data_IF_624988788127
#
_entry.id   IF_624988788127
#
_cell.length_a   1.000
_cell.length_b   1.000
_cell.length_c   1.000
_cell.angle_alpha   90.00
_cell.angle_beta   90.00
_cell.angle_gamma   90.00
#
_symmetry.space_group_name_H-M   'P 1'
#
loop_
_entity.id
_entity.type
_entity.pdbx_description
1 polymer ?
#
# COMPACT_ATOMS: atom_id res chain seq x y z
N UNK A 1 58.54 8.21 25.47
CA UNK A 1 58.34 7.22 24.52
C UNK A 1 56.62 7.60 24.13
N UNK A 2 56.36 8.88 23.79
CA UNK A 2 54.86 8.95 23.69
C UNK A 2 54.11 8.42 22.79
N UNK A 3 53.35 7.09 22.99
CA UNK A 3 52.27 6.48 22.57
C UNK A 3 51.41 7.78 21.00
N UNK A 4 51.21 7.71 20.11
CA UNK A 4 50.52 8.49 19.33
C UNK A 4 49.07 7.97 19.64
N UNK A 5 48.21 8.11 20.17
CA UNK A 5 46.73 7.42 19.75
C UNK A 5 46.46 7.68 18.33
N UNK A 6 46.53 6.83 17.52
CA UNK A 6 45.73 6.93 15.82
C UNK A 6 44.36 6.87 16.69
N UNK A 7 43.39 8.39 16.42
CA UNK A 7 42.35 8.78 16.31
C UNK A 7 42.04 8.06 14.46
N UNK A 8 41.14 6.99 15.08
CA UNK A 8 40.90 6.82 13.88
C UNK A 8 39.52 7.13 13.32
N UNK A 9 39.68 8.24 11.92
CA UNK A 9 38.34 8.82 11.30
C UNK A 9 37.71 7.68 11.00
N UNK A 10 36.38 8.01 11.85
CA UNK A 10 35.11 7.39 11.91
C UNK A 10 34.54 8.15 10.40
N UNK A 11 34.63 7.70 9.07
CA UNK A 11 33.91 8.18 8.03
C UNK A 11 32.47 7.80 8.55
N UNK A 12 31.55 8.40 7.76
CA UNK A 12 29.98 8.32 8.50
C UNK A 12 30.05 6.99 7.67
N UNK A 13 29.70 6.01 7.98
CA UNK A 13 29.19 4.60 7.53
C UNK A 13 28.06 4.81 6.44
N UNK A 14 28.33 4.36 5.17
CA UNK A 14 26.72 3.98 4.39
C UNK A 14 25.63 3.14 5.11
N UNK A 15 24.84 3.77 4.59
CA UNK A 15 23.33 3.20 5.09
C UNK A 15 23.05 1.80 4.70
N UNK A 16 24.10 0.84 4.09
CA UNK A 16 23.99 -0.39 3.70
C UNK A 16 25.11 -0.80 5.05
N UNK A 17 25.85 0.25 5.19
CA UNK A 17 26.93 -0.54 6.24
C UNK A 17 26.27 -0.17 7.60
N UNK A 18 25.60 0.29 7.98
CA UNK A 18 24.77 0.57 9.13
C UNK A 18 23.82 -0.37 9.37
N UNK A 19 22.69 -0.85 8.06
CA UNK A 19 22.05 -1.79 8.06
C UNK A 19 22.30 -3.31 8.36
N UNK A 20 23.31 -3.34 7.68
CA UNK A 20 24.32 -4.77 7.46
C UNK A 20 25.07 -5.07 8.84
N UNK A 21 25.75 -3.51 9.55
CA UNK A 21 26.12 -3.82 11.12
C UNK A 21 25.17 -4.22 11.91
N UNK A 22 23.89 -3.55 11.61
CA UNK A 22 22.83 -3.87 12.90
C UNK A 22 22.39 -5.17 13.15
N UNK A 23 22.52 -5.91 11.81
CA UNK A 23 22.29 -7.42 11.99
C UNK A 23 23.51 -8.36 12.02
N UNK A 24 24.46 -7.93 11.89
CA UNK A 24 26.11 -9.03 11.44
C UNK A 24 25.86 -9.05 10.22
N UNK A 25 25.69 -8.90 9.55
CA UNK A 25 25.66 -9.78 8.37
C UNK A 25 26.69 -8.63 7.10
N UNK A 26 26.91 -9.41 6.03
CA UNK A 26 27.41 -8.67 5.01
C UNK A 26 27.55 -8.11 4.23
N UNK A 27 27.65 -6.50 3.76
CA UNK A 27 26.40 -5.82 2.92
C UNK A 27 26.27 -6.48 1.94
N UNK A 28 27.25 -7.21 1.59
CA UNK A 28 27.18 -7.22 -0.01
C UNK A 28 25.46 -8.51 -0.02
N UNK A 29 26.19 -9.69 0.69
CA UNK A 29 25.11 -10.69 0.94
C UNK A 29 23.64 -10.04 1.23
N UNK A 30 23.93 -9.18 2.30
CA UNK A 30 22.38 -8.70 2.66
C UNK A 30 22.05 -8.36 1.72
N UNK A 31 22.03 -7.06 0.44
CA UNK A 31 21.68 -6.70 -0.55
C UNK A 31 21.07 -7.43 -1.50
N UNK A 32 21.93 -8.53 -1.43
CA UNK A 32 21.31 -9.74 -2.63
C UNK A 32 20.15 -10.67 -1.92
N UNK A 33 20.25 -11.05 -0.66
CA UNK A 33 18.97 -12.06 0.26
C UNK A 33 17.72 -10.88 0.13
N UNK A 34 17.97 -9.51 0.13
CA UNK A 34 16.50 -8.49 0.80
C UNK A 34 16.44 -8.53 -0.88
N UNK A 35 17.12 -8.26 -1.99
CA UNK A 35 16.12 -7.87 -3.43
C UNK A 35 15.44 -9.36 -3.86
N UNK A 36 16.02 -10.35 -3.39
CA UNK A 36 15.10 -11.76 -3.72
C UNK A 36 13.75 -11.48 -2.71
N UNK A 37 13.64 -10.97 -1.49
CA UNK A 37 12.95 -11.42 -0.14
C UNK A 37 11.98 -10.29 -0.30
N UNK A 38 12.50 -8.96 -0.24
CA UNK A 38 11.42 -7.64 0.45
C UNK A 38 11.20 -6.92 -0.62
N UNK A 39 10.88 -7.79 -1.79
CA UNK A 39 9.89 -6.78 -2.78
C UNK A 39 8.83 -8.46 -3.45
N UNK A 40 7.83 -7.36 -3.91
CA UNK A 40 6.74 -8.48 -4.68
C UNK A 40 6.85 -7.85 -6.00
N UNK A 41 7.16 -9.17 -6.28
CA UNK A 41 7.20 -8.43 -8.23
C UNK A 41 6.00 -9.43 -8.93
N UNK A 42 5.57 -8.85 -10.09
CA UNK A 42 4.10 -9.21 -10.61
C UNK A 42 4.76 -9.72 -11.83
N UNK A 43 6.04 -9.30 -12.59
CA UNK A 43 6.26 -9.59 -13.47
C UNK A 43 8.27 -9.92 -14.14
N UNK A 44 8.91 -10.60 -12.74
CA UNK A 44 10.23 -10.88 -13.01
C UNK A 44 11.27 -10.16 -13.71
N UNK A 45 11.00 -9.21 -13.09
CA UNK A 45 11.92 -7.84 -13.32
C UNK A 45 13.14 -7.72 -12.05
N UNK A 46 14.32 -7.65 -12.60
CA UNK A 46 15.43 -7.45 -11.56
C UNK A 46 15.28 -6.07 -11.01
N UNK A 47 15.36 -6.01 -9.62
CA UNK A 47 15.39 -5.47 -8.29
C UNK A 47 16.67 -4.24 -8.92
N UNK A 48 16.98 -3.21 -8.82
CA UNK A 48 17.60 -1.93 -8.99
C UNK A 48 18.53 -1.84 -7.88
N UNK A 49 19.92 -1.13 -7.69
CA UNK A 49 20.69 -0.71 -6.18
C UNK A 49 19.61 0.43 -6.14
N UNK A 50 18.99 1.42 -6.60
CA UNK A 50 18.42 2.50 -6.41
C UNK A 50 17.05 2.32 -5.53
N UNK A 51 16.06 0.72 -6.07
CA UNK A 51 15.40 0.65 -5.63
C UNK A 51 15.29 0.18 -3.96
N UNK A 52 16.67 -0.76 -4.24
CA UNK A 52 16.76 -1.64 -2.85
C UNK A 52 17.11 -0.09 -1.73
N UNK A 53 17.92 1.07 -2.25
CA UNK A 53 18.39 2.01 -1.44
C UNK A 53 16.83 2.27 -1.20
N UNK A 54 16.45 2.99 -2.01
CA UNK A 54 15.02 3.68 -1.44
C UNK A 54 14.09 2.52 -0.44
N UNK A 55 14.06 1.12 -0.43
CA UNK A 55 13.29 0.52 0.68
C UNK A 55 14.04 1.05 1.73
N UNK A 56 15.32 0.79 1.87
CA UNK A 56 16.31 1.12 3.05
C UNK A 56 16.15 2.31 3.93
N UNK A 57 15.95 3.21 3.00
CA UNK A 57 15.67 4.55 3.84
C UNK A 57 14.66 4.78 4.34
N UNK A 58 13.72 3.95 3.56
CA UNK A 58 12.11 4.34 4.15
C UNK A 58 12.31 3.31 5.69
N UNK A 59 13.00 1.82 5.62
CA UNK A 59 13.19 1.04 6.88
C UNK A 59 13.94 1.75 8.07
N UNK A 60 14.87 2.30 7.37
CA UNK A 60 15.15 2.66 8.72
C UNK A 60 15.25 4.19 9.14
N UNK A 61 14.41 4.71 8.77
CA UNK A 61 13.35 5.98 8.72
C UNK A 61 12.31 5.75 10.35
N UNK A 62 11.82 4.48 9.62
CA UNK A 62 10.38 4.14 10.47
C UNK A 62 10.88 2.95 11.29
N UNK A 63 12.39 2.28 11.32
CA UNK A 63 12.80 1.48 12.21
C UNK A 63 12.20 0.07 12.18
N UNK A 64 11.95 0.01 10.54
CA UNK A 64 11.30 -1.44 10.08
C UNK A 64 12.04 -2.26 9.74
N UNK A 65 12.20 -3.39 9.83
CA UNK A 65 12.78 -4.75 9.59
C UNK A 65 12.28 -5.43 8.08
N UNK A 66 13.46 -5.31 7.23
CA UNK A 66 12.63 -5.89 5.67
C UNK A 66 13.25 -7.04 6.10
N UNK A 67 13.59 -7.92 6.73
CA UNK A 67 14.38 -9.58 6.98
C UNK A 67 12.85 -10.28 7.51
N UNK A 68 12.15 -9.09 8.31
CA UNK A 68 11.00 -9.93 8.99
C UNK A 68 9.76 -9.59 8.36
N UNK A 69 10.00 -9.03 6.81
CA UNK A 69 9.00 -8.51 6.29
C UNK A 69 7.66 -7.62 7.37
N UNK A 70 8.49 -6.91 8.15
CA UNK A 70 7.51 -5.65 8.89
C UNK A 70 7.38 -4.96 7.29
N UNK A 71 7.93 -4.49 6.48
CA UNK A 71 8.15 -3.34 5.56
C UNK A 71 8.95 -4.31 4.42
N UNK A 72 8.36 -4.44 2.74
CA UNK A 72 8.31 -4.74 1.80
C UNK A 72 7.95 -3.95 1.06
N UNK A 73 8.52 -4.17 -0.63
CA UNK A 73 7.86 -3.06 -1.68
C UNK A 73 7.29 -3.45 -2.89
N UNK A 74 6.53 -3.10 -3.85
CA UNK A 74 6.63 -2.78 -4.90
C UNK A 74 7.14 -2.10 -5.72
N UNK A 75 7.78 -3.11 -6.81
CA UNK A 75 8.51 -1.84 -7.94
C UNK A 75 7.64 -1.13 -8.78
N UNK A 76 8.11 0.28 -9.18
CA UNK A 76 6.97 1.19 -9.93
C UNK A 76 7.96 1.96 -10.86
N UNK A 77 7.64 1.97 -11.79
CA UNK A 77 8.31 2.77 -13.11
C UNK A 77 9.94 3.16 -12.72
N UNK A 78 10.72 2.18 -12.01
CA UNK A 78 11.85 2.72 -11.58
C UNK A 78 12.08 3.29 -10.14
N UNK A 79 10.82 3.25 -9.70
CA UNK A 79 10.53 3.85 -8.10
C UNK A 79 10.71 2.48 -7.23
N UNK A 80 9.56 2.51 -5.94
CA UNK A 80 9.41 1.45 -5.41
C UNK A 80 7.81 2.32 -4.80
N UNK A 81 6.94 1.38 -3.96
CA UNK A 81 5.50 1.75 -3.40
C UNK A 81 6.09 0.93 -1.82
N UNK A 82 6.44 1.40 -0.84
CA UNK A 82 6.91 1.00 0.11
C UNK A 82 5.12 0.27 1.00
N UNK A 83 5.46 -0.82 1.59
CA UNK A 83 4.39 -1.72 2.18
C UNK A 83 4.92 -2.35 3.11
N UNK A 84 4.12 -1.52 4.50
CA UNK A 84 4.33 -1.87 5.94
C UNK A 84 3.11 -3.41 6.10
N UNK A 85 3.77 -4.34 6.80
CA UNK A 85 2.71 -5.43 7.00
C UNK A 85 1.97 -4.90 8.41
N UNK A 86 0.74 -5.69 8.66
CA UNK A 86 0.21 -4.95 9.79
C UNK A 86 1.16 -5.36 10.95
N UNK A 87 2.41 -6.43 11.06
CA UNK A 87 3.34 -6.14 11.99
C UNK A 87 3.91 -5.37 12.17
N UNK A 88 4.13 -4.74 11.21
CA UNK A 88 5.06 -3.96 11.34
C UNK A 88 4.34 -2.39 11.69
N UNK A 89 3.32 -1.95 11.76
CA UNK A 89 2.27 -1.15 11.87
C UNK A 89 2.34 -1.29 13.33
N UNK A 90 2.04 -2.32 13.74
CA UNK A 90 1.86 -2.45 15.03
C UNK A 90 3.31 -2.51 15.66
N UNK A 91 4.54 -2.62 15.04
CA UNK A 91 5.72 -2.28 15.89
C UNK A 91 5.87 -0.66 15.77
N UNK A 92 5.87 -0.13 14.68
CA UNK A 92 5.84 1.40 14.87
C UNK A 92 4.73 2.24 15.64
N UNK A 93 3.65 1.55 15.85
CA UNK A 93 2.64 1.90 16.72
C UNK A 93 3.25 1.91 18.35
N UNK A 94 3.57 0.51 18.90
CA UNK A 94 3.95 0.20 20.19
C UNK A 94 5.61 0.78 20.53
N UNK A 95 6.17 1.53 19.48
CA UNK A 95 7.53 1.97 19.72
C UNK A 95 7.64 3.47 19.97
N UNK A 96 5.88 4.12 19.32
CA UNK A 96 6.41 5.41 19.46
C UNK A 96 5.73 5.67 20.61
N UNK A 97 6.78 6.69 21.48
CA UNK A 97 7.11 7.19 22.54
C UNK A 97 5.48 8.01 23.16
N UNK A 98 5.09 8.39 22.49
CA UNK A 98 3.49 9.19 22.67
C UNK A 98 2.32 8.58 22.37
N UNK A 99 2.52 6.78 22.16
CA UNK A 99 1.24 6.13 21.73
C UNK A 99 1.09 5.63 23.47
N UNK A 100 -0.41 6.00 23.99
CA UNK A 100 -0.85 5.56 25.48
C UNK A 100 -1.59 3.84 25.33
N UNK A 101 -2.80 4.51 23.76
CA UNK A 101 -3.40 2.92 23.87
C UNK A 101 -4.20 2.91 22.58
N UNK A 102 -5.12 1.42 22.33
CA UNK A 102 -5.40 1.44 21.09
C UNK A 102 -6.97 0.56 21.74
N UNK A 103 -8.12 1.47 21.20
CA UNK A 103 -9.34 0.41 21.25
C UNK A 103 -10.36 0.63 20.02
N UNK A 104 -10.91 -0.51 19.77
CA UNK A 104 -11.83 -0.77 18.91
C UNK A 104 -13.20 -0.76 19.16
N UNK A 105 -13.94 -0.56 18.50
CA UNK A 105 -15.11 -0.51 18.55
C UNK A 105 -16.13 -1.24 17.17
N UNK A 106 -16.55 -1.96 17.30
CA UNK A 106 -17.32 -2.89 15.92
C UNK A 106 -19.03 -1.54 16.08
N UNK A 107 -19.30 -2.19 15.02
CA UNK A 107 -20.50 -1.63 14.81
C UNK A 107 -21.66 -2.92 15.47
N UNK A 108 -22.53 -2.34 15.48
CA UNK A 108 -24.13 -3.45 16.38
C UNK A 108 -24.80 -4.10 15.05
N UNK A 109 -24.97 -3.08 13.66
CA UNK A 109 -25.47 -3.68 12.63
C UNK A 109 -24.04 -4.87 11.73
N UNK A 110 -24.66 -5.78 11.21
CA UNK A 110 -23.72 -6.47 10.52
C UNK A 110 -24.88 -6.86 8.89
N UNK A 111 -22.85 -7.38 8.27
CA UNK A 111 -23.69 -7.79 6.98
C UNK A 111 -22.61 -8.80 6.59
N UNK A 112 -23.03 -8.90 5.25
CA UNK A 112 -22.58 -10.75 4.95
C UNK A 112 -21.59 -10.60 3.72
N UNK A 113 -19.86 -11.04 4.08
CA UNK A 113 -19.09 -11.46 3.09
C UNK A 113 -18.58 -12.75 2.98
N UNK A 114 -18.56 -13.35 1.62
CA UNK A 114 -18.54 -14.57 1.12
C UNK A 114 -19.23 -15.67 2.83
N UNK A 115 -20.17 -15.45 2.72
CA UNK A 115 -20.65 -16.22 3.65
C UNK A 115 -20.49 -16.00 5.33
N UNK A 116 -19.94 -15.57 5.44
CA UNK A 116 -19.42 -14.70 6.75
C UNK A 116 -20.02 -12.92 6.95
N UNK A 117 -20.34 -13.43 8.21
CA UNK A 117 -20.75 -11.71 8.91
C UNK A 117 -19.63 -11.18 9.16
N UNK A 118 -19.74 -9.78 9.18
CA UNK A 118 -18.69 -9.00 9.14
C UNK A 118 -19.62 -7.34 9.68
N UNK A 119 -18.97 -6.72 10.54
CA UNK A 119 -19.58 -5.61 11.31
C UNK A 119 -19.92 -4.75 9.97
N UNK A 120 -20.57 -3.69 10.26
CA UNK A 120 -20.73 -2.60 8.36
C UNK A 120 -19.61 -1.57 8.71
N UNK A 121 -19.32 -1.30 9.94
CA UNK A 121 -18.28 -0.61 10.22
C UNK A 121 -17.11 -0.98 11.46
N UNK A 122 -15.59 -0.76 11.57
CA UNK A 122 -15.22 -0.72 12.70
C UNK A 122 -14.97 0.68 13.16
N UNK A 123 -14.38 1.28 14.20
CA UNK A 123 -14.08 2.41 14.52
C UNK A 123 -12.71 2.30 15.61
N UNK A 124 -11.25 2.63 15.07
CA UNK A 124 -10.47 2.37 15.81
C UNK A 124 -10.00 3.58 16.92
N UNK A 125 -9.84 3.82 18.02
CA UNK A 125 -9.93 4.69 18.49
C UNK A 125 -8.38 4.55 19.01
N UNK A 126 -7.25 6.07 19.00
CA UNK A 126 -5.96 5.87 19.17
C UNK A 126 -5.97 7.26 20.43
N UNK A 127 -5.19 6.61 21.66
CA UNK A 127 -5.19 7.32 22.80
C UNK A 127 -3.81 7.92 22.42
N UNK A 128 -3.09 9.07 22.73
CA UNK A 128 -1.35 9.88 22.92
C UNK A 128 -1.56 10.26 24.32
N UNK A 129 -0.24 10.28 24.87
CA UNK A 129 0.62 10.91 25.99
C UNK A 129 0.00 12.30 26.42
N UNK A 130 0.59 12.96 24.80
CA UNK A 130 0.58 14.49 24.58
C UNK A 130 -0.89 14.91 24.47
N UNK A 131 -1.78 14.26 24.30
CA UNK A 131 -2.98 14.73 23.87
C UNK A 131 -4.41 14.54 24.94
N UNK A 132 -5.27 15.55 25.12
CA UNK A 132 -6.40 15.22 26.09
C UNK A 132 -7.47 14.50 25.57
N UNK A 133 -7.86 14.59 23.99
CA UNK A 133 -8.08 13.97 23.04
C UNK A 133 -7.91 12.85 22.15
N UNK A 134 -8.72 11.43 22.37
CA UNK A 134 -8.22 10.67 21.29
C UNK A 134 -8.33 10.90 19.97
N UNK A 135 -7.61 9.92 18.88
CA UNK A 135 -7.95 10.22 17.55
C UNK A 135 -8.77 9.05 17.63
N UNK A 136 -9.89 9.32 16.23
CA UNK A 136 -10.71 8.24 16.30
C UNK A 136 -10.63 8.07 14.60
N UNK A 137 -11.20 7.22 13.89
CA UNK A 137 -11.17 6.64 12.80
C UNK A 137 -12.21 6.16 12.55
N UNK A 138 -13.09 5.94 11.59
CA UNK A 138 -13.78 4.96 11.02
C UNK A 138 -14.23 4.49 10.01
N UNK A 139 -14.01 3.26 9.75
CA UNK A 139 -13.59 2.16 8.26
C UNK A 139 -15.00 1.75 8.01
N UNK A 140 -15.78 1.96 6.69
CA UNK A 140 -16.78 0.81 6.75
C UNK A 140 -16.84 0.13 5.64
N UNK A 141 -17.07 -0.87 5.76
CA UNK A 141 -16.93 -2.35 4.82
C UNK A 141 -17.05 -2.19 3.59
N UNK A 142 -18.47 -1.79 3.33
CA UNK A 142 -18.52 -1.08 1.64
C UNK A 142 -17.85 -0.79 1.27
N UNK A 143 -17.30 0.39 1.77
CA UNK A 143 -16.00 1.38 1.35
C UNK A 143 -14.21 0.47 1.21
N UNK A 144 -14.11 -0.38 2.05
CA UNK A 144 -12.85 -0.75 2.05
C UNK A 144 -12.61 -2.11 1.29
N UNK A 145 -13.70 -2.84 1.38
CA UNK A 145 -13.80 -4.59 1.22
C UNK A 145 -13.27 -4.66 0.03
N UNK A 146 -12.41 -5.93 -0.68
CA UNK A 146 -11.67 -6.05 -1.63
C UNK A 146 -12.14 -7.56 -1.65
N UNK A 147 -12.04 -7.65 -2.99
CA UNK A 147 -12.37 -9.93 -3.26
C UNK A 147 -11.11 -10.21 -3.88
N UNK A 148 -10.26 -10.46 -1.96
CA UNK A 148 -9.20 -10.83 -2.02
C UNK A 148 -9.22 -11.99 -1.41
N UNK A 149 -8.49 -13.39 -1.01
CA UNK A 149 -8.32 -14.58 0.10
C UNK A 149 -8.11 -14.01 0.90
N UNK A 150 -7.71 -13.09 1.77
CA UNK A 150 -7.54 -12.46 2.93
C UNK A 150 -9.27 -12.24 3.19
N UNK A 151 -9.50 -11.02 2.66
CA UNK A 151 -11.01 -10.43 2.53
C UNK A 151 -11.92 -11.91 2.88
N UNK A 152 -11.66 -12.37 2.01
CA UNK A 152 -12.90 -13.92 1.77
C UNK A 152 -12.81 -14.67 3.61
N UNK A 153 -11.51 -14.87 3.57
CA UNK A 153 -11.29 -15.62 4.80
C UNK A 153 -11.34 -14.79 6.32
N UNK A 154 -10.66 -13.78 5.96
CA UNK A 154 -11.35 -13.48 7.78
C UNK A 154 -11.70 -11.28 6.97
N UNK A 155 -12.70 -11.14 6.87
CA UNK A 155 -13.29 -10.00 6.94
C UNK A 155 -13.37 -9.03 7.41
N UNK A 156 -13.34 -9.69 8.76
CA UNK A 156 -13.51 -8.54 10.37
C UNK A 156 -12.07 -8.32 10.47
N UNK A 157 -11.37 -9.10 10.10
CA UNK A 157 -9.89 -8.68 10.50
C UNK A 157 -9.22 -8.26 9.80
N UNK A 158 -9.59 -8.09 8.52
CA UNK A 158 -9.10 -6.96 7.33
C UNK A 158 -9.50 -5.47 7.53
N UNK A 159 -11.25 -5.55 8.03
CA UNK A 159 -11.25 -4.21 7.85
C UNK A 159 -10.99 -3.72 9.79
N UNK A 160 -11.08 -4.29 10.51
CA UNK A 160 -9.85 -4.12 11.67
C UNK A 160 -8.16 -3.46 11.78
N UNK A 161 -7.89 -4.27 10.76
CA UNK A 161 -6.42 -3.53 10.20
C UNK A 161 -6.40 -2.39 9.21
N UNK A 162 -7.10 -2.04 8.36
CA UNK A 162 -7.37 -0.93 7.86
C UNK A 162 -7.86 -0.12 8.75
N UNK A 163 -8.94 0.30 9.60
CA UNK A 163 -9.19 0.96 10.62
C UNK A 163 -8.08 1.34 11.65
N UNK A 164 -7.03 0.80 11.55
CA UNK A 164 -5.74 0.99 12.79
C UNK A 164 -4.85 1.75 11.80
N UNK A 165 -4.73 0.81 10.42
CA UNK A 165 -3.67 2.04 9.58
C UNK A 165 -4.04 3.54 9.64
N UNK A 166 -5.50 3.57 9.12
CA UNK A 166 -5.91 5.12 9.19
C UNK A 166 -5.80 6.00 10.40
N UNK A 167 -6.22 5.26 11.29
CA UNK A 167 -5.92 5.66 12.32
C UNK A 167 -4.77 6.01 13.12
N UNK A 168 -3.89 5.42 13.05
CA UNK A 168 -2.40 5.64 13.35
C UNK A 168 -1.92 6.43 12.34
N UNK A 169 -2.17 7.10 10.99
CA UNK A 169 -1.73 7.92 10.25
C UNK A 169 -2.63 9.71 10.44
N UNK A 170 -3.72 9.42 10.73
CA UNK A 170 -4.19 10.55 11.33
C UNK A 170 -3.45 10.80 12.77
N UNK A 171 -3.53 9.96 13.75
CA UNK A 171 -2.82 10.50 14.87
C UNK A 171 -1.62 10.52 14.77
N UNK A 172 -0.59 10.05 14.39
CA UNK A 172 1.10 10.46 14.80
C UNK A 172 1.28 10.78 13.07
N UNK A 173 1.10 11.02 11.88
CA UNK A 173 1.30 12.01 10.92
C UNK A 173 2.33 11.08 9.74
N UNK A 174 1.75 9.72 9.97
CA UNK A 174 2.55 8.53 9.05
C UNK A 174 2.30 8.71 7.61
N UNK A 175 3.31 9.20 6.62
CA UNK A 175 3.53 9.25 5.31
C UNK A 175 4.32 8.58 4.57
N UNK A 176 3.90 8.20 2.93
CA UNK A 176 5.07 7.46 2.38
C UNK A 176 4.87 5.71 2.47
N UNK A 177 4.46 5.86 3.66
CA UNK A 177 3.85 3.90 3.61
C UNK A 177 2.59 3.55 3.40
N UNK A 178 2.73 2.75 2.70
CA UNK A 178 1.33 2.30 2.45
C UNK A 178 0.82 0.76 3.10
N UNK A 179 -0.58 0.57 2.68
CA UNK A 179 -0.88 -0.83 3.44
C UNK A 179 -0.47 -1.90 2.08
N UNK A 180 -1.08 -2.93 1.88
CA UNK A 180 -0.68 -3.83 0.61
C UNK A 180 -2.26 -3.43 -0.28
N UNK A 181 -3.25 -3.40 0.15
CA UNK A 181 -4.07 -3.13 -0.69
C UNK A 181 -3.86 -1.85 -1.21
N UNK A 182 -3.67 -0.24 -0.75
CA UNK A 182 -3.27 0.39 -1.31
C UNK A 182 -2.01 0.49 -2.38
N UNK A 183 -0.97 -0.75 -1.91
CA UNK A 183 -0.35 -0.43 -2.83
C UNK A 183 -0.43 -1.37 -4.04
N UNK A 184 -1.09 -2.10 -4.12
CA UNK A 184 -1.26 -3.01 -5.31
C UNK A 184 -2.40 -2.14 -6.06
N UNK A 185 -3.41 -1.40 -5.71
CA UNK A 185 -3.86 -0.27 -6.62
C UNK A 185 -3.01 0.94 -6.78
N UNK A 186 -1.81 1.07 -6.51
CA UNK A 186 -0.83 2.14 -6.78
C UNK A 186 -0.20 1.41 -8.67
N UNK A 187 0.45 0.43 -7.92
CA UNK A 187 1.34 -0.53 -9.10
C UNK A 187 0.16 -1.29 -10.50
N UNK A 188 -0.91 -1.33 -9.46
CA UNK A 188 -1.76 -1.60 -10.91
C UNK A 188 -3.08 -0.82 -10.42
N UNK A 189 -3.34 0.02 -11.50
CA UNK A 189 -3.98 0.42 -11.31
C UNK A 189 -5.97 -0.20 -11.96
N UNK A 190 -6.72 -0.17 -11.05
CA UNK A 190 -8.10 -1.11 -11.88
C UNK A 190 -7.94 -1.21 -13.07
N UNK A 191 -8.29 -1.91 -13.68
CA UNK A 191 -9.33 -1.97 -14.66
C UNK A 191 -10.78 -1.53 -14.61
N UNK A 192 -11.14 -0.63 -15.81
CA UNK A 192 -12.58 -0.36 -15.39
C UNK A 192 -13.65 -1.82 -15.25
N UNK A 193 -14.36 -1.66 -14.46
CA UNK A 193 -15.37 -2.97 -14.11
C UNK A 193 -16.32 -3.31 -15.13
N UNK A 194 -15.92 -4.39 -15.52
CA UNK A 194 -16.47 -5.50 -16.30
C UNK A 194 -17.93 -5.35 -17.21
N UNK A 195 -18.52 -4.21 -16.50
CA UNK A 195 -19.70 -3.51 -17.15
C UNK A 195 -19.16 -2.65 -18.23
N UNK A 196 -18.48 -2.07 -17.99
CA UNK A 196 -17.69 -1.26 -19.05
C UNK A 196 -16.90 -1.85 -20.01
N UNK A 197 -15.93 -2.92 -19.79
CA UNK A 197 -16.01 -3.69 -20.96
C UNK A 197 -17.05 -4.49 -21.46
N UNK A 198 -17.74 -4.58 -20.86
CA UNK A 198 -19.00 -5.46 -21.81
C UNK A 198 -19.84 -4.22 -22.36
N UNK A 199 -19.93 -3.23 -22.31
CA UNK A 199 -20.76 -2.25 -22.80
C UNK A 199 -19.64 -1.31 -23.69
N UNK A 200 -18.41 -1.51 -23.84
CA UNK A 200 -17.41 -0.77 -25.03
C UNK A 200 -17.46 -2.26 -26.03
N UNK A 201 -17.50 -3.79 -25.50
CA UNK A 201 -17.24 -4.96 -26.52
C UNK A 201 -18.94 -4.67 -26.81
N UNK A 202 -20.07 -4.77 -26.76
CA UNK A 202 -21.52 -4.64 -27.17
C UNK A 202 -21.20 -3.48 -28.17
N UNK A 203 -20.47 -1.93 -27.68
CA UNK A 203 -20.77 -1.05 -28.57
C UNK A 203 -19.94 -1.45 -29.79
N UNK A 204 -18.69 -2.41 -29.85
CA UNK A 204 -17.88 -2.77 -30.99
C UNK A 204 -18.36 -3.70 -31.69
N UNK A 205 -19.34 -4.85 -31.13
CA UNK A 205 -20.47 -5.47 -32.02
C UNK A 205 -21.29 -5.18 -32.69
N UNK A 206 -21.78 -3.90 -31.96
CA UNK A 206 -23.30 -3.29 -33.07
C UNK A 206 -22.89 -2.54 -33.54
N UNK A 207 -21.13 -1.59 -33.88
CA UNK A 207 -20.49 -1.07 -34.55
C UNK A 207 -19.79 -1.86 -36.39
N UNK A 208 -19.86 -3.68 -35.60
CA UNK A 208 -19.67 -4.30 -36.98
C UNK A 208 -20.34 -5.19 -37.04
N UNK A 209 -21.73 -5.10 -37.06
CA UNK A 209 -22.83 -5.38 -37.18
C UNK A 209 -23.50 -4.42 -37.98
N UNK A 210 -23.27 -3.22 -38.70
CA UNK A 210 -24.27 -2.23 -38.97
C UNK A 210 -23.89 -2.45 -40.31
N UNK A 211 -25.13 -2.62 -41.26
CA UNK A 211 -24.59 -2.17 -43.17
C UNK A 211 -24.23 -0.97 -43.15
N UNK A 212 -23.30 -0.99 -43.72
CA UNK A 212 -22.64 0.13 -44.88
C UNK A 212 -23.53 0.95 -45.59
N UNK A 213 -25.09 1.13 -45.67
CA UNK A 213 -26.14 1.69 -45.79
C UNK A 213 -26.64 2.81 -44.91
N UNK A 214 -26.89 2.61 -43.36
CA UNK A 214 -27.08 3.03 -42.65
C UNK A 214 -26.28 3.88 -42.10
N UNK A 215 -24.74 3.67 -42.35
CA UNK A 215 -23.30 4.56 -41.27
C UNK A 215 -23.60 6.03 -42.72
N UNK A 216 -23.75 5.66 -43.93
CA UNK A 216 -23.70 6.91 -44.68
C UNK A 216 -25.32 7.77 -44.13
N UNK A 217 -26.51 7.45 -43.98
CA UNK A 217 -27.71 8.35 -43.34
C UNK A 217 -27.12 9.43 -42.21
N UNK A 218 -26.12 8.36 -41.15
CA UNK A 218 -25.94 9.73 -40.20
C UNK A 218 -25.22 10.66 -39.92
N UNK A 219 -24.38 9.73 -40.77
CA UNK A 219 -23.15 11.28 -41.37
C UNK A 219 -23.56 12.30 -41.91
N UNK A 220 -24.71 12.53 -42.84
CA UNK A 220 -25.25 13.55 -43.52
C UNK A 220 -25.76 14.14 -42.96
N UNK A 221 -26.69 13.52 -41.48
CA UNK A 221 -26.96 14.71 -40.82
C UNK A 221 -26.74 15.51 -39.62
N UNK A 222 -25.55 14.31 -39.39
CA UNK A 222 -24.71 15.27 -38.33
C UNK A 222 -23.69 16.00 -39.26
N UNK A 223 -23.15 16.54 -40.83
CA UNK A 223 -23.07 17.95 -41.33
C UNK A 223 -24.13 18.94 -41.41
N UNK A 224 -24.78 18.68 -41.60
CA UNK A 224 -26.28 19.58 -41.64
C UNK A 224 -26.20 19.98 -40.35
N UNK A 225 -26.19 19.41 -39.09
CA UNK A 225 -26.49 20.42 -38.13
C UNK A 225 -24.84 21.05 -37.51
N UNK A 226 -23.59 20.70 -37.95
CA UNK A 226 -22.47 21.43 -38.04
C UNK A 226 -22.73 23.06 -38.52
N UNK A 227 -23.43 23.13 -39.25
CA UNK A 227 -23.38 24.16 -40.38
C UNK A 227 -24.27 25.55 -39.99
N UNK A 228 -25.22 24.99 -39.34
CA UNK A 228 -26.13 26.37 -38.40
C UNK A 228 -26.31 26.62 -36.86
N UNK A 229 -24.87 26.37 -36.41
CA UNK A 229 -24.64 27.15 -35.29
C UNK A 229 -23.25 28.18 -35.44
#
# INVERSE_FOLDING_TARGET
MSEIAVIQSTAPRSLVQKVAGRFGVDPGKMLDALKATAFKQSGGGSISNEQMMALLIVADHHGLNPFTREIFAFPDKGGIVPVVSVDGWSRILNDHAQMDGVEFIDAETMTKHGGKEVPEWIECVIYRKDRSKPTRVRERFAEVSRDTQPWKSHPARMLRHKALIQCARVAFGFSGIYDEDEAQRIVQPEQPPAKEKAKAATAALVADAMPEEIAGECAEVSSELGAAA
#
